data_IF_972243148551
#
_entry.id   IF_972243148551
#
_cell.length_a   1.000
_cell.length_b   1.000
_cell.length_c   1.000
_cell.angle_alpha   90.00
_cell.angle_beta   90.00
_cell.angle_gamma   90.00
#
_symmetry.space_group_name_H-M   'P 1'
#
loop_
_entity.id
_entity.type
_entity.pdbx_description
1 polymer ?
#
# COMPACT_ATOMS: atom_id res chain seq x y z
N UNK A 1 5.75 2.44 16.25
CA UNK A 1 4.95 1.95 14.53
C UNK A 1 6.38 2.01 13.55
N UNK A 2 6.80 0.89 13.01
CA UNK A 2 7.93 1.36 12.51
C UNK A 2 7.46 1.18 11.02
N UNK A 3 8.28 1.59 10.22
CA UNK A 3 8.06 1.90 8.65
C UNK A 3 8.06 0.52 8.09
N UNK A 4 8.42 -0.77 8.51
CA UNK A 4 7.64 -2.38 8.17
C UNK A 4 6.38 -1.90 8.59
N UNK A 5 6.07 -1.94 9.97
CA UNK A 5 4.46 -2.77 10.42
C UNK A 5 3.81 -1.55 9.35
N UNK A 6 3.35 -0.01 8.85
CA UNK A 6 2.76 0.55 7.62
C UNK A 6 3.10 -0.02 6.69
N UNK A 7 4.31 -0.39 6.00
CA UNK A 7 4.31 -1.24 5.00
C UNK A 7 3.40 -2.53 4.77
N UNK A 8 3.17 -3.62 5.72
CA UNK A 8 2.40 -5.12 6.47
C UNK A 8 1.02 -4.49 6.04
N UNK A 9 0.54 -3.39 7.34
CA UNK A 9 -0.65 -2.62 7.29
C UNK A 9 -1.23 -2.12 5.93
N UNK A 10 -0.43 -1.64 4.96
CA UNK A 10 -0.70 -1.08 3.79
C UNK A 10 -1.14 -2.24 3.08
N UNK A 11 -0.33 -3.72 3.07
CA UNK A 11 -0.35 -4.60 2.14
C UNK A 11 -2.30 -5.35 2.77
N UNK A 12 -2.26 -5.42 4.23
CA UNK A 12 -3.58 -6.12 4.62
C UNK A 12 -4.52 -5.11 4.25
N UNK A 13 -4.47 -3.94 4.08
CA UNK A 13 -5.37 -2.73 3.24
C UNK A 13 -5.77 -2.94 1.99
N UNK A 14 -4.91 -3.17 1.47
CA UNK A 14 -4.96 -3.38 -0.26
C UNK A 14 -5.49 -4.99 -0.21
N UNK A 15 -5.31 -6.15 0.00
CA UNK A 15 -5.94 -7.50 0.59
C UNK A 15 -7.10 -7.21 0.43
N UNK A 16 -7.70 -6.37 1.50
CA UNK A 16 -8.91 -6.00 1.79
C UNK A 16 -10.00 -5.33 0.59
N UNK A 17 -9.06 -4.28 0.20
CA UNK A 17 -9.54 -3.68 -0.77
C UNK A 17 -10.40 -4.68 -2.42
N UNK A 18 -8.99 -5.30 -2.62
CA UNK A 18 -9.45 -6.43 -3.97
C UNK A 18 -10.65 -7.27 -3.49
N UNK A 19 -10.74 -7.40 -2.35
CA UNK A 19 -12.08 -8.17 -2.01
C UNK A 19 -13.20 -7.68 -1.95
N UNK A 20 -13.21 -6.37 -1.39
CA UNK A 20 -14.16 -5.03 -1.50
C UNK A 20 -15.17 -4.85 -2.99
N UNK A 21 -14.07 -4.75 -3.49
CA UNK A 21 -13.69 -4.37 -5.29
C UNK A 21 -14.50 -5.43 -5.80
N UNK A 22 -14.46 -7.01 -5.86
CA UNK A 22 -15.36 -8.06 -6.27
C UNK A 22 -16.57 -7.94 -5.93
N UNK A 23 -16.82 -7.71 -4.25
CA UNK A 23 -17.90 -7.87 -3.97
C UNK A 23 -18.82 -6.34 -4.30
N UNK A 24 -18.21 -5.63 -5.47
CA UNK A 24 -18.57 -4.00 -5.63
C UNK A 24 -19.15 -3.28 -4.92
N UNK A 25 -18.68 -3.49 -3.48
CA UNK A 25 -18.69 -2.55 -2.53
C UNK A 25 -17.65 -1.71 -2.77
N UNK A 26 -17.74 -0.37 -3.53
CA UNK A 26 -16.51 0.45 -3.95
C UNK A 26 -16.61 1.65 -2.95
N UNK A 27 -17.34 1.89 -2.36
CA UNK A 27 -16.89 3.17 -0.90
C UNK A 27 -16.19 2.19 -0.32
N UNK A 28 -16.12 0.55 0.39
CA UNK A 28 -15.51 0.24 1.43
C UNK A 28 -13.79 0.34 0.40
N UNK A 29 -13.79 -0.45 -0.59
CA UNK A 29 -13.00 -0.38 -1.73
C UNK A 29 -12.31 0.48 -1.62
N UNK A 30 -12.49 1.90 -2.14
CA UNK A 30 -11.55 3.22 -2.29
C UNK A 30 -11.16 3.66 -0.99
N UNK A 31 -12.13 3.41 0.32
CA UNK A 31 -11.41 3.91 1.60
C UNK A 31 -9.61 2.92 2.20
N UNK A 32 -10.14 1.69 1.51
CA UNK A 32 -8.88 0.97 1.75
C UNK A 32 -7.72 0.99 1.04
N UNK A 33 -7.75 1.19 0.09
CA UNK A 33 -6.53 1.48 -1.34
C UNK A 33 -6.47 3.24 -0.69
N UNK A 34 -7.07 4.26 -0.30
CA UNK A 34 -6.43 5.49 0.24
C UNK A 34 -6.15 4.91 1.69
N UNK A 35 -6.14 3.83 2.42
CA UNK A 35 -5.52 3.80 3.62
C UNK A 35 -4.36 3.59 3.36
N UNK A 36 -4.30 2.33 2.24
CA UNK A 36 -2.95 1.98 2.08
C UNK A 36 -2.17 2.32 1.31
N UNK A 37 -2.57 3.89 0.61
CA UNK A 37 -1.63 4.39 -0.08
C UNK A 37 -1.07 5.54 0.75
N UNK A 38 -1.86 5.99 1.88
CA UNK A 38 -1.10 6.91 3.17
C UNK A 38 -0.16 6.38 3.98
N UNK A 39 -0.30 5.10 4.22
CA UNK A 39 0.44 3.70 5.23
C UNK A 39 2.23 3.94 4.11
N UNK A 40 1.49 3.75 2.72
CA UNK A 40 3.33 3.63 2.20
C UNK A 40 3.82 4.66 1.66
N UNK A 41 3.43 5.97 2.12
CA UNK A 41 4.05 7.19 2.15
C UNK A 41 4.38 7.40 3.32
N UNK A 42 3.86 7.12 4.73
CA UNK A 42 4.76 6.90 5.69
C UNK A 42 5.48 6.18 5.91
N UNK A 43 5.75 4.82 5.39
CA UNK A 43 6.46 4.04 5.23
C UNK A 43 7.50 3.83 4.47
N UNK A 44 7.64 5.13 3.76
CA UNK A 44 9.07 5.55 3.02
C UNK A 44 8.66 4.90 0.90
N UNK A 45 7.80 4.45 1.12
CA UNK A 45 6.76 3.92 -0.50
C UNK A 45 6.30 5.14 -1.26
N UNK A 46 6.84 6.07 -1.57
CA UNK A 46 5.82 7.21 -2.56
C UNK A 46 5.37 6.19 -4.19
N UNK A 47 6.68 5.61 -4.17
CA UNK A 47 6.37 4.97 -5.78
C UNK A 47 5.52 4.13 -5.74
N UNK A 48 5.70 2.93 -4.86
CA UNK A 48 4.10 2.33 -4.83
C UNK A 48 2.60 3.18 -4.25
N UNK A 49 2.69 4.19 -3.76
CA UNK A 49 1.78 5.31 -2.80
C UNK A 49 0.97 5.79 -4.43
N UNK A 50 2.00 6.26 -5.64
CA UNK A 50 1.95 7.19 -6.47
C UNK A 50 1.08 6.06 -7.39
N UNK A 51 0.94 4.86 -7.66
CA UNK A 51 0.40 3.54 -8.22
C UNK A 51 -1.18 3.68 -8.13
N UNK A 52 -1.03 3.52 -6.15
CA UNK A 52 -2.70 3.76 -5.99
C UNK A 52 -3.23 4.50 -6.16
N UNK A 53 -2.62 6.14 -5.91
CA UNK A 53 -2.87 7.63 -6.33
C UNK A 53 -3.73 6.99 -8.11
N UNK A 54 -3.34 6.76 -8.87
CA UNK A 54 -3.66 7.00 -9.92
C UNK A 54 -4.40 5.96 -10.15
N UNK A 55 -4.78 4.75 -9.32
CA UNK A 55 -5.84 3.61 -9.39
C UNK A 55 -7.24 4.54 -8.54
N UNK A 56 -7.16 5.30 -7.42
CA UNK A 56 -8.31 5.93 -6.95
C UNK A 56 -8.96 7.36 -7.56
N UNK A 57 -8.29 6.95 -8.88
CA UNK A 57 -8.68 8.02 -9.88
C UNK A 57 -9.48 7.57 -11.08
N UNK A 58 -9.51 6.22 -10.78
CA UNK A 58 -10.43 5.62 -11.94
C UNK A 58 -11.25 5.07 -10.86
N UNK A 59 -11.82 3.81 -11.64
CA UNK A 59 -13.00 3.12 -10.46
C UNK A 59 -12.18 2.02 -10.06
N UNK A 60 -11.98 1.64 -8.90
CA UNK A 60 -11.48 0.90 -8.27
C UNK A 60 -11.90 -0.93 -8.35
N UNK A 61 -13.65 -0.61 -8.94
CA UNK A 61 -14.41 -1.82 -9.13
C UNK A 61 -13.82 -2.55 -10.44
N UNK A 62 -13.18 -2.25 -11.10
CA UNK A 62 -12.43 -2.65 -12.78
C UNK A 62 -11.64 -3.84 -12.55
N UNK A 63 -11.39 -4.57 -13.38
CA UNK A 63 -10.61 -6.12 -13.47
C UNK A 63 -9.32 -5.26 -13.64
N UNK A 64 -8.83 -4.39 -13.82
CA UNK A 64 -7.93 -3.49 -14.46
C UNK A 64 -7.00 -3.06 -12.89
N UNK A 65 -8.28 -2.61 -12.08
CA UNK A 65 -7.52 -1.30 -10.84
C UNK A 65 -7.52 -2.84 -9.84
N UNK A 66 -8.20 -4.02 -10.24
CA UNK A 66 -7.78 -5.04 -9.07
C UNK A 66 -6.81 -5.98 -9.55
N UNK A 67 -6.07 -6.03 -10.81
CA UNK A 67 -5.07 -6.05 -11.40
C UNK A 67 -4.33 -5.72 -10.47
N UNK A 68 -3.86 -4.23 -10.54
CA UNK A 68 -2.63 -2.81 -9.94
C UNK A 68 -3.24 -3.52 -8.89
N UNK A 69 -3.83 -3.59 -7.81
CA UNK A 69 -3.85 -3.68 -6.49
C UNK A 69 -3.29 -4.80 -5.90
N UNK A 70 -3.55 -5.82 -7.05
CA UNK A 70 -3.08 -7.53 -6.27
C UNK A 70 -1.23 -7.18 -6.57
N UNK A 71 -0.97 -6.41 -7.71
CA UNK A 71 0.48 -6.20 -8.00
C UNK A 71 1.34 -5.39 -7.36
N UNK A 72 0.45 -4.60 -6.58
CA UNK A 72 1.02 -3.31 -5.40
C UNK A 72 1.37 -4.47 -3.99
N UNK A 73 0.24 -5.29 -4.15
CA UNK A 73 0.21 -6.02 -2.68
C UNK A 73 1.45 -7.18 -3.09
N UNK A 74 1.97 -7.83 -4.11
CA UNK A 74 2.91 -8.62 -4.44
C UNK A 74 4.27 -8.33 -3.95
N UNK A 75 4.13 -6.66 -4.32
CA UNK A 75 5.39 -6.48 -4.38
C UNK A 75 5.75 -6.20 -2.97
N UNK A 76 5.05 -5.42 -2.15
CA UNK A 76 5.15 -5.71 -0.91
C UNK A 76 5.43 -6.44 -0.12
N UNK A 77 4.58 -7.81 -0.61
CA UNK A 77 4.88 -9.59 0.08
C UNK A 77 6.36 -9.84 -0.18
N UNK A 78 6.90 -9.49 -1.50
CA UNK A 78 8.33 -9.65 -1.55
C UNK A 78 8.88 -8.77 -0.67
N UNK A 79 8.69 -7.44 -0.01
CA UNK A 79 9.48 -6.44 0.53
C UNK A 79 9.82 -7.06 2.45
N UNK A 80 8.54 -7.61 2.48
CA UNK A 80 8.13 -8.07 3.63
C UNK A 80 8.92 -9.54 3.59
N UNK A 81 9.21 -9.85 2.75
CA UNK A 81 9.74 -11.58 3.34
C UNK A 81 11.74 -11.27 3.62
N UNK A 82 11.65 -12.23 4.55
CA UNK A 82 12.70 -12.25 5.68
C UNK A 82 13.86 -11.95 4.80
N UNK A 83 14.14 -13.24 3.88
CA UNK A 83 15.12 -13.19 2.93
C UNK A 83 15.97 -12.38 1.73
N UNK A 84 14.77 -10.97 2.06
CA UNK A 84 15.46 -9.54 0.85
C UNK A 84 16.58 -8.72 2.10
N UNK A 85 17.40 -8.89 1.95
CA UNK A 85 18.29 -8.00 2.43
C UNK A 85 18.89 -6.41 1.79
N UNK A 86 17.85 -6.15 1.42
CA UNK A 86 17.20 -5.17 0.65
C UNK A 86 17.33 -3.52 2.07
N UNK A 87 18.49 -2.77 1.77
CA UNK A 87 18.84 -1.92 2.75
C UNK A 87 17.10 -0.84 2.64
N UNK A 88 16.44 -0.87 3.86
CA UNK A 88 15.91 -0.16 4.24
C UNK A 88 16.43 1.38 4.19
N UNK A 89 16.14 2.30 3.03
CA UNK A 89 16.62 4.36 3.27
C UNK A 89 15.77 4.10 4.62
N UNK A 90 16.28 4.52 5.36
CA UNK A 90 15.77 5.32 6.88
C UNK A 90 15.43 6.78 6.53
N UNK A 91 14.39 6.78 5.95
CA UNK A 91 13.99 8.16 5.85
C UNK A 91 14.22 9.01 7.43
N UNK A 92 15.57 9.82 7.15
CA UNK A 92 16.28 9.98 8.18
C UNK A 92 14.77 11.35 8.52
N UNK A 93 14.15 10.52 10.29
CA UNK A 93 13.31 11.41 11.27
C UNK A 93 14.11 12.48 11.64
N UNK A 94 14.36 13.65 11.21
CA UNK A 94 14.75 15.07 11.41
C UNK A 94 14.15 15.19 12.80
N UNK A 95 14.56 14.53 13.86
CA UNK A 95 14.28 15.24 15.09
C UNK A 95 14.91 14.62 16.22
N UNK A 96 16.16 14.91 16.04
CA UNK A 96 17.33 15.01 17.33
C UNK A 96 16.50 16.56 18.30
N UNK A 97 16.66 16.75 19.52
CA UNK A 97 16.63 17.38 20.41
C UNK A 97 15.75 17.66 21.13
N UNK A 98 15.33 17.29 22.42
CA UNK A 98 16.32 17.49 23.51
C UNK A 98 16.47 16.07 24.49
#
# INVERSE_FOLDING_TARGET
MTNLDRVEAARQSLTTAVTRSREQDRATAETRVFSAELKLRQGGRPDLARRLEATLTGDVTTASARRELREVAQLLDAELSPDVDGAFIVASDGGERE
#
